data_IF_996046664569
#
_entry.id   IF_996046664569
#
_cell.length_a   1.000
_cell.length_b   1.000
_cell.length_c   1.000
_cell.angle_alpha   90.00
_cell.angle_beta   90.00
_cell.angle_gamma   90.00
#
_symmetry.space_group_name_H-M   'P 1'
#
loop_
_entity.id
_entity.type
_entity.pdbx_description
1 polymer ?
#
# COMPACT_ATOMS: atom_id res chain seq x y z
N UNK A 1 9.88 -28.11 11.81
CA UNK A 1 9.65 -26.76 11.91
C UNK A 1 9.32 -26.29 10.26
N UNK A 2 8.61 -25.84 9.53
CA UNK A 2 8.57 -25.99 8.40
C UNK A 2 8.71 -24.66 8.04
N UNK A 3 9.96 -24.45 7.26
CA UNK A 3 10.49 -23.31 6.71
C UNK A 3 10.14 -22.55 5.45
N UNK A 4 9.85 -21.34 5.68
CA UNK A 4 8.29 -21.00 4.03
C UNK A 4 10.21 -20.00 3.64
N UNK A 5 10.33 -20.85 2.44
CA UNK A 5 11.57 -20.15 2.05
C UNK A 5 11.28 -19.40 0.38
N UNK A 6 12.31 -17.81 0.29
CA UNK A 6 11.86 -17.21 -1.17
C UNK A 6 11.90 -18.15 -1.90
N UNK A 7 11.09 -18.21 -3.07
CA UNK A 7 11.39 -18.99 -4.51
C UNK A 7 12.61 -18.01 -5.18
N UNK A 8 13.86 -19.32 -5.48
CA UNK A 8 14.65 -18.40 -6.11
C UNK A 8 14.85 -17.75 -7.09
N UNK A 9 13.97 -18.28 -7.98
CA UNK A 9 13.60 -17.55 -9.38
C UNK A 9 12.86 -16.01 -9.65
N UNK A 10 12.87 -15.33 -8.64
CA UNK A 10 11.82 -13.94 -8.67
C UNK A 10 12.86 -12.96 -8.97
N UNK A 11 12.27 -12.46 -10.06
CA UNK A 11 13.22 -11.29 -10.94
C UNK A 11 13.33 -9.99 -9.78
N UNK A 12 14.64 -9.97 -9.40
CA UNK A 12 14.94 -8.55 -8.52
C UNK A 12 14.74 -8.11 -9.04
N UNK A 13 14.69 -7.16 -10.15
CA UNK A 13 14.07 -5.90 -10.34
C UNK A 13 12.82 -5.78 -10.54
N UNK A 14 12.26 -6.35 -10.94
CA UNK A 14 10.22 -6.48 -10.54
C UNK A 14 10.37 -6.28 -8.99
N UNK A 15 10.34 -7.23 -8.29
CA UNK A 15 10.28 -7.37 -6.98
C UNK A 15 10.77 -5.50 -6.24
N UNK A 16 12.02 -5.43 -7.09
CA UNK A 16 12.16 -3.51 -6.41
C UNK A 16 11.62 -2.78 -6.77
N UNK A 17 10.89 -2.65 -7.86
CA UNK A 17 10.41 -1.70 -8.72
C UNK A 17 9.07 -1.98 -7.79
N UNK A 18 7.97 -2.78 -7.81
CA UNK A 18 7.04 -2.42 -7.01
C UNK A 18 7.35 -2.05 -5.50
N UNK A 19 8.23 -1.98 -4.95
CA UNK A 19 8.86 -1.76 -3.63
C UNK A 19 9.20 0.59 -3.64
N UNK A 20 9.66 0.81 -4.42
CA UNK A 20 10.10 1.57 -4.80
C UNK A 20 8.91 2.23 -5.30
N UNK A 21 7.76 1.90 -6.15
CA UNK A 21 6.40 2.15 -6.66
C UNK A 21 5.74 2.54 -5.00
N UNK A 22 5.81 1.52 -4.81
CA UNK A 22 4.81 2.10 -2.96
C UNK A 22 5.15 2.84 -2.23
N UNK A 23 6.93 2.89 -1.97
CA UNK A 23 7.09 4.10 -1.46
C UNK A 23 6.87 5.90 -2.06
N UNK A 24 6.55 5.44 -3.56
CA UNK A 24 6.15 6.72 -4.08
C UNK A 24 4.67 7.12 -4.31
N UNK A 25 3.91 6.41 -3.69
CA UNK A 25 2.61 6.14 -3.78
C UNK A 25 2.39 6.78 -2.03
N UNK A 26 3.22 6.51 -1.27
CA UNK A 26 2.98 7.51 -0.24
C UNK A 26 2.67 9.11 -0.22
N UNK A 27 3.58 9.34 -1.01
CA UNK A 27 3.42 10.87 -1.38
C UNK A 27 1.58 11.32 -2.34
N UNK A 28 1.49 10.72 -2.95
CA UNK A 28 0.18 10.94 -4.22
C UNK A 28 -1.18 10.02 -3.53
N UNK A 29 -0.82 9.18 -2.54
CA UNK A 29 -2.39 8.70 -2.06
C UNK A 29 -2.37 8.78 -0.68
N UNK A 30 -3.58 8.66 -0.38
CA UNK A 30 -4.18 9.20 1.04
C UNK A 30 -4.27 8.01 1.75
N UNK A 31 -4.96 6.39 0.97
CA UNK A 31 -4.66 5.52 2.08
C UNK A 31 -3.31 4.81 1.83
N UNK A 32 -3.30 4.74 0.96
CA UNK A 32 -1.32 4.48 1.06
C UNK A 32 -0.41 4.69 1.89
N UNK A 33 -0.52 6.69 2.55
CA UNK A 33 0.08 7.14 3.55
C UNK A 33 -0.94 6.46 4.50
N UNK A 34 -1.89 6.55 4.98
CA UNK A 34 -2.55 6.10 6.16
C UNK A 34 -2.20 4.91 6.39
N UNK A 35 -2.14 3.80 5.61
CA UNK A 35 -1.83 2.54 5.52
C UNK A 35 -0.27 2.51 6.35
N UNK A 36 0.54 3.36 5.74
CA UNK A 36 2.05 3.10 6.15
C UNK A 36 2.37 3.64 7.74
N UNK A 37 1.47 4.91 8.25
CA UNK A 37 1.11 5.37 9.55
C UNK A 37 0.78 4.33 10.40
N UNK A 38 -0.58 3.76 10.46
CA UNK A 38 -1.02 2.40 10.65
C UNK A 38 -0.01 1.48 11.32
N UNK A 39 1.21 0.99 10.22
CA UNK A 39 2.05 0.14 10.25
C UNK A 39 3.16 0.74 11.17
N UNK A 40 3.42 1.83 11.13
CA UNK A 40 4.27 2.87 11.57
C UNK A 40 4.00 2.21 13.55
N UNK A 41 2.56 2.56 13.42
CA UNK A 41 1.93 2.98 14.77
C UNK A 41 2.41 1.29 15.47
N UNK A 42 2.21 0.80 14.57
CA UNK A 42 1.89 -0.96 15.30
C UNK A 42 3.62 -1.49 15.45
N UNK A 43 4.50 -0.32 15.71
CA UNK A 43 6.04 -0.60 15.44
C UNK A 43 6.69 -1.98 14.29
N UNK A 44 6.25 -1.48 12.81
CA UNK A 44 6.86 -2.60 12.09
C UNK A 44 7.80 -1.87 11.82
N UNK A 45 9.14 -2.38 11.04
CA UNK A 45 10.60 -1.68 10.35
C UNK A 45 9.71 -1.00 9.01
N UNK A 46 10.46 -0.11 8.37
CA UNK A 46 9.77 0.64 7.79
C UNK A 46 10.00 -0.33 5.98
N UNK A 47 10.91 -1.15 5.75
CA UNK A 47 11.45 -1.83 4.37
C UNK A 47 10.46 -2.60 4.42
N UNK A 48 9.73 -3.56 6.05
CA UNK A 48 8.85 -4.38 6.20
C UNK A 48 7.47 -3.97 5.15
N UNK A 49 7.28 -2.67 5.92
CA UNK A 49 5.78 -1.60 5.38
C UNK A 49 5.84 -1.95 4.43
N UNK A 50 6.50 -1.12 3.65
CA UNK A 50 6.84 -0.93 2.05
C UNK A 50 6.48 -2.39 1.46
N UNK A 51 7.04 -3.22 2.09
CA UNK A 51 6.61 -4.67 1.22
C UNK A 51 5.34 -4.92 0.98
N UNK A 52 5.19 -4.53 2.61
CA UNK A 52 3.47 -5.19 2.52
C UNK A 52 2.29 -3.97 2.13
N UNK A 53 2.78 -2.85 1.75
CA UNK A 53 2.18 -1.62 0.83
C UNK A 53 2.25 -2.39 -0.17
N UNK A 54 3.37 -2.76 -1.14
CA UNK A 54 3.63 -3.14 -2.15
C UNK A 54 2.40 -4.28 -2.88
N UNK A 55 2.44 -5.43 -2.08
CA UNK A 55 1.49 -6.66 -1.95
C UNK A 55 0.17 -6.42 -2.14
N UNK A 56 -0.52 -4.90 -1.72
CA UNK A 56 -1.81 -4.64 -1.78
C UNK A 56 -1.95 -4.14 -3.02
N UNK A 57 -1.26 -3.37 -3.65
CA UNK A 57 -0.83 -2.26 -4.73
C UNK A 57 -1.19 -3.29 -5.82
N UNK A 58 0.05 -4.53 -6.17
CA UNK A 58 -0.08 -5.36 -6.67
C UNK A 58 -1.35 -5.87 -7.01
N UNK A 59 -2.42 -6.43 -5.87
CA UNK A 59 -3.64 -6.89 -5.99
C UNK A 59 -4.38 -5.59 -6.66
N UNK A 60 -4.43 -4.58 -6.27
CA UNK A 60 -5.38 -3.56 -6.75
C UNK A 60 -5.20 -3.18 -8.52
N UNK A 61 -3.76 -3.03 -8.76
CA UNK A 61 -3.52 -2.73 -10.15
C UNK A 61 -3.72 -4.17 -10.79
N UNK A 62 -3.79 -5.45 -10.49
CA UNK A 62 -4.05 -6.48 -11.30
C UNK A 62 -5.64 -6.59 -11.52
N UNK A 63 -6.32 -6.00 -10.48
CA UNK A 63 -8.07 -6.10 -10.83
C UNK A 63 -8.22 -5.31 -11.46
N UNK A 64 -7.17 -3.95 -11.86
CA UNK A 64 -7.92 -2.54 -12.69
C UNK A 64 -7.24 -3.14 -14.04
N UNK A 65 -6.12 -3.73 -14.00
CA UNK A 65 -5.43 -4.46 -15.40
C UNK A 65 -6.83 -5.27 -15.68
N UNK A 66 -7.41 -6.41 -15.34
CA UNK A 66 -7.82 -7.75 -15.50
C UNK A 66 -9.46 -6.64 -15.75
N UNK A 67 -9.73 -5.98 -14.97
CA UNK A 67 -11.05 -5.16 -15.53
C UNK A 67 -11.06 -4.24 -16.88
N UNK A 68 -9.96 -3.96 -17.08
CA UNK A 68 -9.77 -3.11 -18.02
C UNK A 68 -9.93 -1.69 -17.53
N UNK A 69 -10.20 -1.27 -16.75
CA UNK A 69 -10.41 -0.15 -15.52
C UNK A 69 -8.95 0.90 -15.17
N UNK A 70 -9.39 2.53 -15.26
CA UNK A 70 -8.44 3.21 -14.88
C UNK A 70 -8.28 2.91 -13.29
N UNK A 71 -7.19 2.95 -12.53
CA UNK A 71 -7.24 3.25 -11.09
C UNK A 71 -8.62 4.54 -10.31
N UNK A 72 -9.34 4.57 -10.05
CA UNK A 72 -9.63 5.33 -8.97
C UNK A 72 -9.81 5.66 -7.56
N UNK A 73 -8.88 6.07 -7.47
CA UNK A 73 -8.95 5.92 -5.78
C UNK A 73 -9.62 6.49 -4.53
N UNK A 74 -11.07 7.24 -4.88
CA UNK A 74 -12.14 7.28 -4.37
C UNK A 74 -13.24 5.91 -4.61
N UNK A 75 -13.06 5.39 -5.30
CA UNK A 75 -13.72 3.97 -5.61
C UNK A 75 -13.28 2.41 -4.45
N UNK A 76 -11.93 3.38 -4.51
CA UNK A 76 -11.12 2.19 -3.31
C UNK A 76 -11.49 2.57 -1.57
N UNK A 77 -11.57 3.89 -1.61
CA UNK A 77 -11.42 4.57 -0.26
C UNK A 77 -13.45 4.50 0.01
N UNK A 78 -14.07 4.19 -1.06
CA UNK A 78 -16.07 3.71 -0.90
C UNK A 78 -15.89 2.06 -0.23
N UNK A 79 -15.07 1.29 -1.47
CA UNK A 79 -15.07 0.00 -0.75
C UNK A 79 -14.31 -0.24 0.52
N UNK A 80 -13.22 0.14 1.08
CA UNK A 80 -12.51 0.66 2.30
C UNK A 80 -13.80 0.74 3.59
N UNK A 81 -14.34 2.00 3.34
CA UNK A 81 -15.35 2.23 4.21
C UNK A 81 -16.64 0.84 4.56
N UNK A 82 -17.09 0.45 3.30
CA UNK A 82 -18.07 -0.48 3.47
C UNK A 82 -17.63 -2.09 4.19
N UNK A 83 -16.43 -1.89 4.47
CA UNK A 83 -15.72 -3.01 4.76
C UNK A 83 -14.99 -2.97 6.08
N UNK A 84 -15.34 -1.64 6.89
CA UNK A 84 -14.99 -1.03 7.98
C UNK A 84 -13.80 -1.61 8.61
N UNK A 85 -12.77 -1.00 7.53
CA UNK A 85 -11.66 -1.89 7.16
C UNK A 85 -10.41 -0.79 9.09
N UNK A 86 -9.61 -1.21 9.29
CA UNK A 86 -9.15 -0.39 10.73
C UNK A 86 -8.45 0.86 10.37
N UNK A 87 -7.98 0.65 8.36
CA UNK A 87 -7.47 1.61 7.96
C UNK A 87 -8.28 2.96 8.22
N UNK A 88 -9.47 3.06 8.14
CA UNK A 88 -10.20 4.11 8.06
C UNK A 88 -9.92 5.43 9.16
N UNK A 89 -9.26 4.75 10.61
CA UNK A 89 -8.84 5.02 11.72
C UNK A 89 -7.47 6.53 11.07
N UNK A 90 -6.87 6.19 10.46
CA UNK A 90 -5.95 6.84 9.45
C UNK A 90 -6.04 7.57 8.83
N UNK A 91 -7.40 7.35 8.39
CA UNK A 91 -7.89 8.03 7.18
C UNK A 91 -8.21 9.72 7.42
N UNK A 92 -8.12 10.05 8.42
CA UNK A 92 -8.87 11.00 9.27
C UNK A 92 -7.95 11.34 10.30
N UNK A 93 -7.26 12.63 10.54
CA UNK A 93 -6.56 13.75 10.34
C UNK A 93 -5.45 13.92 11.11
N UNK A 94 -4.24 15.16 10.83
CA UNK A 94 -4.61 16.43 10.37
C UNK A 94 -3.27 17.12 9.02
N UNK A 95 -3.80 18.24 7.97
CA UNK A 95 -2.83 18.48 7.24
C UNK A 95 -1.88 19.32 8.34
N UNK A 96 -0.70 19.40 8.46
CA UNK A 96 -0.19 20.64 7.79
C UNK A 96 1.23 20.28 7.18
N UNK A 97 0.96 20.46 5.69
CA UNK A 97 2.36 20.55 4.96
C UNK A 97 1.66 21.81 3.55
N UNK A 98 1.37 22.49 3.55
CA UNK A 98 1.36 23.69 2.60
C UNK A 98 2.32 24.11 3.47
N UNK A 99 3.62 24.84 2.24
CA UNK A 99 4.76 25.56 3.14
C UNK A 99 5.26 25.08 3.94
N UNK A 100 6.59 24.77 3.49
CA UNK A 100 7.97 25.32 3.19
C UNK A 100 8.99 25.18 1.92
#
# INVERSE_FOLDING_TARGET
>A
MRKVHRRLRCDNHTRQTFVEWAKETIRHSAWARAYFEQRKAAGHHFQATLRSLAYKWIRILWKCWHDHLVYHEAQYLVQLRAKDSPLLKYLSPPTPSSAA
#
